data_IF_986994408491
#
_entry.id   IF_986994408491
#
_cell.length_a   1.000
_cell.length_b   1.000
_cell.length_c   1.000
_cell.angle_alpha   90.00
_cell.angle_beta   90.00
_cell.angle_gamma   90.00
#
_symmetry.space_group_name_H-M   'P 1'
#
loop_
_entity.id
_entity.type
_entity.pdbx_description
1 polymer ?
#
# COMPACT_ATOMS: atom_id res chain seq x y z
N UNK A 1 6.81 13.02 -0.60
CA UNK A 1 7.04 14.10 -1.97
C UNK A 1 8.47 15.03 -1.71
N UNK A 2 9.33 14.34 -3.30
CA UNK A 2 10.57 15.01 -3.56
C UNK A 2 10.39 16.58 -3.55
N UNK A 3 11.09 17.39 -2.73
CA UNK A 3 11.59 18.86 -2.73
C UNK A 3 11.31 19.11 -4.24
N UNK A 4 10.16 20.20 -4.00
CA UNK A 4 10.54 21.12 -5.52
C UNK A 4 11.94 21.93 -5.81
N UNK A 5 11.90 22.66 -3.96
CA UNK A 5 13.21 23.09 -4.53
C UNK A 5 14.40 22.42 -4.56
N UNK A 6 14.32 21.68 -4.37
CA UNK A 6 16.21 20.72 -4.86
C UNK A 6 16.18 20.29 -6.49
N UNK A 7 15.09 20.10 -7.04
CA UNK A 7 14.89 20.47 -8.74
C UNK A 7 15.45 21.36 -9.37
N UNK A 8 14.85 22.25 -8.36
CA UNK A 8 14.96 24.24 -9.02
C UNK A 8 16.32 24.09 -8.86
N UNK A 9 17.07 24.00 -7.87
CA UNK A 9 18.67 24.84 -7.42
C UNK A 9 19.63 23.90 -8.09
N UNK A 10 18.90 22.28 -8.17
CA UNK A 10 19.96 21.23 -9.16
C UNK A 10 19.85 22.13 -10.84
N UNK A 11 18.66 22.25 -11.28
CA UNK A 11 18.14 22.80 -12.60
C UNK A 11 19.11 24.15 -12.92
N UNK A 12 18.85 25.01 -11.96
CA UNK A 12 19.77 26.51 -11.71
C UNK A 12 21.17 26.74 -12.10
N UNK A 13 21.98 25.27 -11.27
CA UNK A 13 23.65 25.32 -11.25
C UNK A 13 23.93 24.58 -12.80
N UNK A 14 22.86 24.23 -13.54
CA UNK A 14 23.37 23.18 -14.80
C UNK A 14 23.02 24.33 -15.85
N UNK A 15 22.26 24.55 -15.75
CA UNK A 15 22.03 26.23 -17.12
C UNK A 15 23.17 26.76 -17.41
N UNK A 16 23.50 26.65 -18.82
CA UNK A 16 24.33 27.04 -19.63
C UNK A 16 25.48 25.79 -19.40
N UNK A 17 25.27 24.69 -19.09
CA UNK A 17 26.61 23.60 -18.94
C UNK A 17 26.47 22.78 -20.51
N UNK A 18 27.60 22.08 -20.65
CA UNK A 18 27.68 21.38 -21.43
C UNK A 18 27.16 20.24 -21.06
N UNK A 19 26.54 18.98 -21.69
CA UNK A 19 26.11 17.69 -21.71
C UNK A 19 27.39 16.89 -20.65
N UNK A 20 28.54 17.42 -21.23
CA UNK A 20 30.04 16.56 -20.74
C UNK A 20 29.95 16.99 -19.52
N UNK A 21 29.26 17.79 -18.86
CA UNK A 21 29.56 18.72 -17.47
C UNK A 21 29.17 17.91 -16.30
N UNK A 22 29.31 17.60 -14.98
CA UNK A 22 29.05 16.99 -13.81
C UNK A 22 28.00 16.80 -13.33
N UNK A 23 27.79 18.42 -13.58
CA UNK A 23 26.42 18.99 -12.74
C UNK A 23 25.22 19.05 -13.58
N UNK A 24 25.52 19.19 -14.99
CA UNK A 24 24.14 18.76 -15.59
C UNK A 24 23.93 17.34 -15.66
N UNK A 25 24.89 15.91 -15.64
CA UNK A 25 25.04 14.67 -15.78
C UNK A 25 24.06 14.30 -14.35
N UNK A 26 24.47 15.07 -12.85
CA UNK A 26 23.79 14.83 -11.68
C UNK A 26 22.20 15.36 -11.78
N UNK A 27 22.05 16.96 -12.60
CA UNK A 27 20.32 16.59 -12.85
C UNK A 27 19.59 15.96 -13.66
N UNK A 28 20.46 15.09 -14.60
CA UNK A 28 19.86 14.12 -15.68
C UNK A 28 19.36 13.06 -14.80
N UNK A 29 20.00 12.81 -14.10
CA UNK A 29 20.00 11.31 -13.12
C UNK A 29 18.83 11.83 -12.15
N UNK A 30 18.85 12.87 -11.36
CA UNK A 30 17.99 13.19 -10.33
C UNK A 30 16.72 13.58 -10.95
N UNK A 31 16.55 13.73 -12.19
CA UNK A 31 15.58 14.20 -12.85
C UNK A 31 14.60 12.73 -13.43
N UNK A 32 15.91 12.06 -14.33
CA UNK A 32 15.12 10.61 -14.71
C UNK A 32 15.36 9.55 -13.56
N UNK A 33 15.56 9.54 -12.45
CA UNK A 33 14.97 8.42 -11.28
C UNK A 33 13.55 8.28 -11.13
N UNK A 34 13.21 9.17 -11.62
CA UNK A 34 11.17 8.51 -11.41
C UNK A 34 10.87 7.46 -12.73
N UNK A 35 11.34 7.65 -14.16
CA UNK A 35 11.36 6.83 -15.09
C UNK A 35 12.22 5.33 -14.42
N UNK A 36 13.55 5.48 -14.09
CA UNK A 36 14.44 4.67 -13.80
C UNK A 36 13.93 3.96 -12.57
N UNK A 37 12.62 4.44 -12.00
CA UNK A 37 12.10 3.50 -10.78
C UNK A 37 11.00 2.45 -12.03
N UNK A 38 10.18 3.26 -12.42
CA UNK A 38 9.01 2.96 -13.42
C UNK A 38 9.50 1.54 -14.35
N UNK A 39 10.69 1.79 -14.63
CA UNK A 39 11.25 0.75 -15.54
C UNK A 39 11.81 -0.51 -14.85
N UNK A 40 12.34 -0.10 -13.76
CA UNK A 40 12.57 -1.29 -12.88
C UNK A 40 11.54 -1.89 -12.41
N UNK A 41 10.49 -1.49 -11.70
CA UNK A 41 9.14 -1.76 -11.45
C UNK A 41 8.62 -2.95 -13.09
N UNK A 42 8.41 -2.48 -13.93
CA UNK A 42 8.16 -2.53 -14.87
C UNK A 42 8.51 -4.49 -15.62
N UNK A 43 9.67 -3.96 -15.32
CA UNK A 43 10.21 -5.32 -15.92
C UNK A 43 10.32 -6.62 -14.54
N UNK A 44 10.45 -6.31 -13.80
CA UNK A 44 10.54 -7.01 -12.03
C UNK A 44 8.57 -7.65 -12.38
N UNK A 45 7.80 -6.89 -12.38
CA UNK A 45 6.27 -7.51 -12.93
C UNK A 45 6.76 -8.05 -13.63
N UNK A 46 6.72 -7.71 -15.43
CA UNK A 46 6.92 -8.71 -16.78
C UNK A 46 7.28 -10.14 -16.24
N UNK A 47 8.59 -9.91 -15.54
CA UNK A 47 9.36 -11.60 -15.23
C UNK A 47 8.25 -12.44 -14.24
N UNK A 48 7.42 -11.46 -13.61
CA UNK A 48 6.33 -12.67 -12.50
C UNK A 48 4.93 -12.36 -13.34
N UNK A 49 4.68 -11.96 -14.18
CA UNK A 49 3.21 -11.66 -14.78
C UNK A 49 2.20 -13.19 -14.96
N UNK A 50 3.49 -14.11 -14.92
CA UNK A 50 2.39 -15.62 -14.86
C UNK A 50 2.23 -15.67 -13.89
N UNK A 51 2.90 -15.38 -12.89
CA UNK A 51 3.39 -16.15 -11.10
C UNK A 51 2.71 -15.50 -10.00
N UNK A 52 1.18 -15.56 -10.08
CA UNK A 52 0.33 -14.84 -8.79
C UNK A 52 1.01 -14.99 -7.49
N UNK A 53 1.95 -15.94 -7.27
CA UNK A 53 1.99 -15.99 -5.78
C UNK A 53 3.37 -14.81 -5.45
N UNK A 54 4.30 -14.82 -6.96
CA UNK A 54 5.27 -14.21 -6.81
C UNK A 54 4.84 -12.73 -6.72
N UNK A 55 4.45 -12.02 -8.11
CA UNK A 55 3.43 -11.13 -7.97
C UNK A 55 3.04 -10.49 -7.00
N UNK A 56 2.25 -11.22 -5.86
CA UNK A 56 1.93 -10.72 -4.65
C UNK A 56 2.80 -10.29 -3.68
N UNK A 57 4.04 -11.51 -3.58
CA UNK A 57 5.17 -11.10 -2.95
C UNK A 57 5.77 -9.54 -2.86
N UNK A 58 5.71 -9.54 -4.07
CA UNK A 58 6.39 -8.02 -4.48
C UNK A 58 5.83 -6.76 -4.34
N UNK A 59 4.60 -7.22 -4.16
CA UNK A 59 3.60 -6.26 -4.21
C UNK A 59 3.29 -5.80 -2.95
N UNK A 60 3.44 -6.57 -2.09
CA UNK A 60 2.98 -7.07 -0.05
C UNK A 60 4.76 -5.86 0.13
N UNK A 61 6.13 -6.67 -0.68
CA UNK A 61 7.34 -6.26 -0.36
C UNK A 61 7.23 -4.27 -0.99
N UNK A 62 6.39 -4.08 -1.46
CA UNK A 62 6.64 -2.88 -2.06
C UNK A 62 5.35 -1.56 -1.34
N UNK A 63 4.54 -2.26 -0.88
CA UNK A 63 3.32 -1.14 -0.17
C UNK A 63 3.51 -1.33 1.33
N UNK A 64 3.73 -2.77 1.94
CA UNK A 64 4.31 -2.93 3.36
C UNK A 64 5.12 -2.22 3.55
N UNK A 65 4.95 -1.30 4.45
CA UNK A 65 6.28 -1.25 5.20
C UNK A 65 6.56 -2.31 5.72
N UNK A 66 8.29 -2.32 5.45
CA UNK A 66 8.91 -3.81 5.80
C UNK A 66 7.94 -4.29 7.23
N UNK A 67 8.40 -5.48 7.17
CA UNK A 67 7.38 -6.18 8.76
C UNK A 67 8.43 -5.85 9.92
N UNK A 68 8.81 -4.77 10.30
CA UNK A 68 9.36 -4.12 10.98
C UNK A 68 8.34 -4.16 12.55
N UNK A 69 8.20 -5.52 13.33
CA UNK A 69 7.25 -6.09 13.87
C UNK A 69 7.97 -5.80 15.39
N UNK A 70 9.07 -4.68 15.66
CA UNK A 70 9.42 -4.35 16.68
C UNK A 70 8.18 -3.07 17.14
N UNK A 71 8.40 -2.22 16.46
CA UNK A 71 6.91 -1.50 16.47
C UNK A 71 5.42 -1.37 16.56
N UNK A 72 4.99 -1.97 18.01
CA UNK A 72 3.84 -2.08 18.08
C UNK A 72 3.29 -0.59 18.67
N UNK A 73 2.12 -0.17 17.83
CA UNK A 73 1.29 1.03 18.21
C UNK A 73 1.11 1.72 19.63
N UNK A 74 1.60 2.24 20.46
CA UNK A 74 1.88 2.50 21.51
C UNK A 74 0.46 3.12 21.92
N UNK A 75 -0.49 3.78 20.44
CA UNK A 75 -1.44 4.56 20.90
C UNK A 75 -2.63 4.35 19.81
N UNK A 76 -3.81 4.32 20.41
CA UNK A 76 -4.81 4.23 19.80
C UNK A 76 -6.23 5.08 19.79
N UNK A 77 -6.70 5.73 18.46
CA UNK A 77 -7.78 6.63 18.60
C UNK A 77 -8.38 6.26 18.50
N UNK A 78 -9.31 6.18 19.79
CA UNK A 78 -11.54 6.13 19.84
C UNK A 78 -11.93 7.19 20.88
N UNK A 79 -13.08 7.18 20.03
CA UNK A 79 -13.84 8.16 20.20
C UNK A 79 -13.05 9.71 20.49
N UNK A 80 -12.62 10.30 19.42
CA UNK A 80 -11.33 11.41 19.17
C UNK A 80 -10.46 11.54 20.05
N UNK A 81 -10.54 10.15 21.18
CA UNK A 81 -9.41 10.41 22.46
C UNK A 81 -8.28 9.26 21.91
N UNK A 82 -6.85 9.69 22.40
CA UNK A 82 -5.59 9.06 22.20
C UNK A 82 -5.65 8.18 23.16
N UNK A 83 -5.55 6.85 23.50
CA UNK A 83 -5.29 5.70 24.15
C UNK A 83 -3.94 5.05 24.48
N UNK A 84 -3.41 4.61 25.73
CA UNK A 84 -2.43 4.46 25.80
C UNK A 84 -2.14 3.07 26.25
N UNK A 85 -3.34 2.75 27.38
CA UNK A 85 -3.19 2.02 27.76
C UNK A 85 -3.52 0.73 26.92
N UNK A 86 -2.33 -0.54 27.17
CA UNK A 86 -2.72 -1.62 26.37
C UNK A 86 -3.56 -2.55 26.54
N UNK A 87 -4.25 -2.62 27.31
CA UNK A 87 -5.52 -3.37 28.11
C UNK A 87 -6.58 -2.80 27.66
N UNK A 88 -6.47 -1.27 27.65
CA UNK A 88 -8.09 -0.78 27.44
C UNK A 88 -8.07 -0.86 26.02
N UNK A 89 -6.65 -0.41 25.20
CA UNK A 89 -6.79 -0.71 23.51
C UNK A 89 -7.21 -2.59 23.60
N UNK A 90 -6.86 -3.43 24.10
CA UNK A 90 -7.61 -4.28 23.55
C UNK A 90 -8.83 -4.91 24.52
N UNK A 91 -9.47 -4.53 24.76
CA UNK A 91 -10.84 -4.84 25.31
C UNK A 91 -11.29 -4.35 24.10
N UNK A 92 -11.45 -2.90 24.05
CA UNK A 92 -11.88 -1.65 22.70
C UNK A 92 -11.98 -2.64 21.43
N UNK A 93 -10.57 -3.46 20.91
CA UNK A 93 -10.48 -4.16 19.72
C UNK A 93 -11.85 -5.44 19.92
N UNK A 94 -11.47 -6.46 20.95
CA UNK A 94 -12.45 -7.47 20.96
C UNK A 94 -13.64 -6.96 21.06
N UNK A 95 -14.46 -5.98 21.94
CA UNK A 95 -15.66 -5.46 21.61
C UNK A 95 -16.09 -4.93 20.02
N UNK A 96 -15.12 -4.00 19.34
CA UNK A 96 -15.50 -3.77 18.09
C UNK A 96 -15.64 -5.15 17.33
N UNK A 97 -14.54 -6.34 17.38
CA UNK A 97 -15.01 -7.03 16.91
C UNK A 97 -16.02 -8.23 17.15
N UNK A 98 -16.34 -8.15 17.76
CA UNK A 98 -17.55 -8.71 18.71
C UNK A 98 -18.89 -8.34 17.97
N UNK A 99 -18.82 -7.20 18.23
CA UNK A 99 -20.07 -6.65 17.49
C UNK A 99 -20.37 -6.28 16.16
N UNK A 100 -19.31 -6.33 15.91
CA UNK A 100 -18.97 -6.07 14.17
C UNK A 100 -19.66 -7.40 13.25
N UNK A 101 -19.79 -8.44 13.64
CA UNK A 101 -20.07 -9.67 13.49
C UNK A 101 -22.34 -9.23 13.40
N UNK A 102 -22.64 -9.37 14.84
CA UNK A 102 -23.57 -8.89 14.87
C UNK A 102 -24.41 -7.91 14.48
N UNK A 103 -23.72 -6.62 14.00
CA UNK A 103 -24.24 -5.14 13.67
C UNK A 103 -24.16 -5.70 12.11
N UNK A 104 -23.58 -6.53 11.45
CA UNK A 104 -23.85 -6.44 10.11
C UNK A 104 -24.84 -7.66 9.74
N UNK A 105 -24.58 -9.19 10.89
CA UNK A 105 -25.72 -9.90 10.52
C UNK A 105 -27.03 -9.54 10.58
N UNK A 106 -27.28 -8.62 11.57
CA UNK A 106 -28.67 -8.17 11.48
C UNK A 106 -29.05 -6.49 10.84
N UNK A 107 -28.39 -6.95 9.79
CA UNK A 107 -28.81 -5.81 8.14
C UNK A 107 -28.93 -6.51 7.15
N UNK A 108 -28.55 -7.81 7.45
CA UNK A 108 -28.97 -9.10 6.45
C UNK A 108 -30.51 -8.84 6.27
N UNK A 109 -30.98 -8.97 5.52
CA UNK A 109 -32.04 -9.45 5.07
C UNK A 109 -32.09 -10.87 5.36
N UNK A 110 -32.92 -11.43 5.40
CA UNK A 110 -33.72 -13.10 5.65
C UNK A 110 -33.34 -13.58 4.25
N UNK A 111 -32.41 -14.55 3.82
CA UNK A 111 -32.46 -15.18 2.89
C UNK A 111 -33.79 -16.12 2.97
N UNK A 112 -34.57 -15.84 1.62
CA UNK A 112 -35.48 -17.57 1.86
C UNK A 112 -34.99 -18.76 0.79
N UNK A 113 -33.82 -17.91 0.23
CA UNK A 113 -32.95 -18.82 -0.89
C UNK A 113 -31.84 -19.98 0.12
N UNK A 114 -32.15 -21.20 0.07
CA UNK A 114 -30.88 -21.76 0.57
C UNK A 114 -29.76 -21.58 -0.35
N UNK A 115 -28.73 -21.70 0.58
CA UNK A 115 -27.32 -21.35 0.20
C UNK A 115 -26.98 -21.97 -1.22
N UNK A 116 -27.52 -23.96 -1.37
CA UNK A 116 -27.27 -24.26 -2.32
C UNK A 116 -27.58 -24.01 -3.68
N UNK A 117 -28.85 -23.01 -3.91
CA UNK A 117 -29.29 -22.34 -5.40
C UNK A 117 -28.54 -21.40 -5.53
N UNK A 118 -27.03 -20.92 -5.18
CA UNK A 118 -26.15 -20.28 -5.51
C UNK A 118 -24.65 -20.83 -5.95
N UNK A 119 -24.71 -22.42 -5.62
CA UNK A 119 -23.41 -23.25 -6.27
C UNK A 119 -23.74 -23.96 -7.49
N UNK A 120 -25.46 -23.68 -7.62
CA UNK A 120 -25.99 -24.14 -9.12
C UNK A 120 -25.86 -23.48 -10.89
N UNK A 121 -25.49 -22.49 -10.09
CA UNK A 121 -25.44 -21.18 -11.34
C UNK A 121 -24.20 -21.28 -12.77
N UNK A 122 -24.20 -22.79 -13.04
CA UNK A 122 -23.23 -22.87 -13.88
C UNK A 122 -23.80 -24.33 -14.75
N UNK A 123 -24.65 -24.18 -15.79
CA UNK A 123 -24.92 -25.51 -16.66
C UNK A 123 -23.42 -25.22 -17.89
N UNK A 124 -23.00 -25.81 -17.47
CA UNK A 124 -21.90 -26.04 -18.62
C UNK A 124 -22.72 -26.33 -20.05
N UNK A 125 -22.61 -25.20 -20.72
CA UNK A 125 -23.10 -25.53 -22.45
C UNK A 125 -22.60 -24.11 -23.05
#
# INVERSE_FOLDING_TARGET
MKSSHTRTKLYSKCINKSKTDITYKIYIKYRNKKIDKQTYYTQIFNDVKHNIRKTWKIINATIAKLNDKTSIPQTCKIDNKNIFDPNIITDKFCDFLTSVGTKYANNIPPSVKSSHNYLNLIPCF
#
